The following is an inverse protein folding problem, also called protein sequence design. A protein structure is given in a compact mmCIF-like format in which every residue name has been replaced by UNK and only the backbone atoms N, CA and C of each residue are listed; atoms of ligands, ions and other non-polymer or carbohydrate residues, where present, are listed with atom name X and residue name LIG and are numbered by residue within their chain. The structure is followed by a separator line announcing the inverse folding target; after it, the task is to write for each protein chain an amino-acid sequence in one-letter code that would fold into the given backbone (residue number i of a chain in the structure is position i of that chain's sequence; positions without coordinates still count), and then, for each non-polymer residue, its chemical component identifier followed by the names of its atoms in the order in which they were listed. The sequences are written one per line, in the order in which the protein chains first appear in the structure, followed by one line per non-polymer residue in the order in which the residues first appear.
data_IF_838822954205
#
_entry.id   IF_838822954205
#
_cell.length_a   1.000
_cell.length_b   1.000
_cell.length_c   1.000
_cell.angle_alpha   90.00
_cell.angle_beta   90.00
_cell.angle_gamma   90.00
#
_symmetry.space_group_name_H-M   'P 1'
#
loop_
_entity.id
_entity.type
_entity.pdbx_description
1 polymer ?
#
# COMPACT_ATOMS: atom_id res chain seq x y z
N UNK A 1 72.88 41.95 -14.88
CA UNK A 1 70.89 40.90 -15.53
C UNK A 1 69.93 40.42 -14.42
N UNK A 2 69.21 41.07 -13.96
CA UNK A 2 68.08 40.78 -13.09
C UNK A 2 66.92 39.99 -13.58
N UNK A 3 66.80 38.62 -13.00
CA UNK A 3 66.13 37.52 -13.63
C UNK A 3 64.72 38.40 -12.42
N UNK A 4 63.65 38.54 -13.17
CA UNK A 4 62.31 38.28 -13.19
C UNK A 4 61.41 37.27 -12.40
N UNK A 5 61.14 37.45 -11.53
CA UNK A 5 59.97 36.21 -11.47
C UNK A 5 58.93 35.79 -11.86
N UNK A 6 58.19 35.16 -12.78
CA UNK A 6 56.57 35.13 -12.63
C UNK A 6 55.91 34.39 -11.67
N UNK A 7 55.21 35.27 -10.74
CA UNK A 7 54.71 34.01 -10.27
C UNK A 7 53.27 33.19 -10.86
N UNK A 8 53.06 32.01 -10.46
CA UNK A 8 52.42 31.09 -11.09
C UNK A 8 50.89 31.52 -11.19
N UNK A 9 50.00 31.08 -11.98
CA UNK A 9 48.21 32.06 -12.17
C UNK A 9 47.76 31.32 -11.09
N UNK A 10 46.95 32.50 -10.47
CA UNK A 10 46.02 32.44 -9.73
C UNK A 10 45.05 31.23 -10.26
N UNK A 11 44.17 30.51 -10.03
CA UNK A 11 43.14 29.56 -10.32
C UNK A 11 42.13 30.10 -9.24
N UNK A 12 41.33 31.47 -10.23
CA UNK A 12 40.34 31.76 -9.69
C UNK A 12 39.12 30.75 -9.20
N UNK A 13 38.48 31.44 -8.37
CA UNK A 13 37.53 30.14 -7.30
C UNK A 13 36.40 29.66 -8.32
N UNK A 14 36.52 27.53 -8.21
CA UNK A 14 35.84 27.22 -8.35
C UNK A 14 34.66 27.70 -7.88
N UNK A 15 33.49 28.14 -9.07
CA UNK A 15 32.06 28.28 -8.56
C UNK A 15 31.76 27.13 -7.98
N UNK A 16 31.27 27.78 -7.13
CA UNK A 16 30.64 26.17 -6.23
C UNK A 16 29.51 26.24 -6.73
N UNK A 17 28.68 25.51 -7.29
CA UNK A 17 27.52 24.70 -7.80
C UNK A 17 26.90 24.85 -6.78
N UNK A 18 25.93 25.45 -6.74
CA UNK A 18 25.35 25.13 -5.40
C UNK A 18 24.78 23.46 -5.05
N UNK A 19 25.34 22.59 -4.13
CA UNK A 19 24.76 21.05 -3.68
C UNK A 19 23.35 21.07 -4.28
N UNK A 20 22.76 20.53 -5.39
CA UNK A 20 21.11 20.20 -5.76
C UNK A 20 20.63 20.20 -4.28
N UNK A 21 19.52 20.86 -3.96
CA UNK A 21 18.71 20.36 -2.56
C UNK A 21 18.74 19.55 -2.56
N UNK A 22 19.03 18.68 -0.87
CA UNK A 22 18.47 17.31 -0.67
C UNK A 22 16.99 17.06 -1.39
N UNK A 23 16.97 16.24 -2.16
CA UNK A 23 15.66 15.74 -2.92
C UNK A 23 14.37 15.40 -1.68
N UNK A 24 14.08 17.17 -1.87
CA UNK A 24 12.63 16.66 -0.52
C UNK A 24 12.06 15.49 -0.59
N UNK A 25 12.08 14.61 0.17
CA UNK A 25 11.07 13.52 0.27
C UNK A 25 9.99 13.82 -0.64
N UNK A 26 9.58 13.28 -1.62
CA UNK A 26 9.00 13.58 -2.35
C UNK A 26 7.60 13.32 -2.31
N UNK A 27 6.54 14.64 -2.81
CA UNK A 27 5.19 14.63 -2.52
C UNK A 27 4.49 13.37 -2.46
N UNK A 28 4.30 12.01 -1.80
CA UNK A 28 3.86 10.41 -1.95
C UNK A 28 2.50 10.84 -3.00
N UNK A 29 3.06 11.04 -4.54
CA UNK A 29 2.34 11.02 -5.58
C UNK A 29 1.15 9.84 -5.09
N UNK A 30 -0.11 9.88 -5.97
CA UNK A 30 -1.27 9.13 -5.41
C UNK A 30 -0.72 8.13 -6.73
N UNK A 31 -0.81 6.30 -6.06
CA UNK A 31 -0.36 5.45 -6.36
C UNK A 31 -1.60 4.52 -7.14
N UNK A 32 -1.45 4.19 -8.08
CA UNK A 32 -2.51 3.13 -8.70
C UNK A 32 -1.94 1.53 -8.84
N UNK A 33 -2.57 1.08 -8.92
CA UNK A 33 -2.73 -0.62 -9.41
C UNK A 33 -2.66 -0.44 -10.75
N UNK A 34 -1.96 -1.68 -11.53
CA UNK A 34 -2.08 -1.87 -12.78
C UNK A 34 -1.07 -3.44 -12.88
N UNK A 35 -2.63 -4.19 -12.90
CA UNK A 35 -2.27 -6.08 -12.82
C UNK A 35 -1.45 -6.24 -11.72
N UNK A 36 0.04 -6.35 -11.78
CA UNK A 36 0.53 -7.04 -10.40
C UNK A 36 1.22 -6.02 -10.21
N UNK A 37 1.33 -4.36 -10.52
CA UNK A 37 2.45 -3.68 -10.87
C UNK A 37 1.75 -2.41 -9.92
N UNK A 38 2.55 -1.52 -9.13
CA UNK A 38 2.10 -0.81 -8.35
C UNK A 38 3.01 1.03 -8.83
N UNK A 39 2.17 1.93 -9.21
CA UNK A 39 2.88 2.94 -9.60
C UNK A 39 2.59 4.08 -9.02
N UNK A 40 3.07 5.29 -8.98
CA UNK A 40 2.43 6.83 -8.91
C UNK A 40 2.12 6.74 -10.31
N UNK A 41 0.72 7.86 -10.19
CA UNK A 41 -0.41 8.34 -11.07
C UNK A 41 0.43 9.04 -11.90
N UNK A 42 1.01 10.01 -11.18
CA UNK A 42 2.04 11.21 -11.80
C UNK A 42 3.12 10.94 -12.58
N UNK A 43 3.74 11.14 -13.68
CA UNK A 43 4.61 10.78 -14.55
C UNK A 43 5.86 11.78 -13.78
N UNK A 44 7.27 10.79 -13.93
CA UNK A 44 7.49 9.67 -14.72
C UNK A 44 7.10 8.37 -13.34
N UNK A 45 6.29 7.32 -14.58
CA UNK A 45 5.76 6.46 -13.25
C UNK A 45 6.67 5.23 -13.60
N UNK A 46 7.40 5.60 -13.47
CA UNK A 46 8.36 4.11 -12.53
C UNK A 46 7.80 3.39 -11.07
N UNK A 47 7.65 1.99 -11.33
CA UNK A 47 6.91 0.58 -10.89
C UNK A 47 7.50 1.09 -9.55
N UNK A 48 7.02 0.82 -7.75
CA UNK A 48 7.64 1.00 -6.91
C UNK A 48 7.30 -0.16 -6.06
N UNK A 49 6.29 -0.85 -6.00
CA UNK A 49 5.94 -2.31 -5.99
C UNK A 49 5.99 -3.04 -7.01
N UNK A 50 6.07 -4.37 -6.59
CA UNK A 50 5.42 -5.69 -7.93
C UNK A 50 4.49 -6.54 -6.53
N UNK A 51 3.62 -7.37 -6.87
CA UNK A 51 3.18 -8.36 -6.62
C UNK A 51 3.32 -9.57 -7.41
N UNK A 52 3.36 -10.86 -6.56
CA UNK A 52 3.56 -11.94 -7.37
C UNK A 52 2.36 -12.50 -8.40
N UNK A 53 0.94 -12.06 -8.24
CA UNK A 53 0.48 -12.10 -9.02
C UNK A 53 -0.53 -10.71 -8.67
N UNK A 54 -1.86 -11.16 -9.81
CA UNK A 54 -3.03 -10.11 -9.34
C UNK A 54 -3.82 -10.13 -8.59
N UNK A 55 -4.15 -9.20 -8.19
CA UNK A 55 -5.31 -9.56 -7.23
C UNK A 55 -6.46 -9.86 -7.23
N UNK A 56 -6.67 -10.96 -7.42
CA UNK A 56 -8.06 -11.88 -7.86
C UNK A 56 -8.28 -13.16 -7.08
N UNK A 57 -9.13 -13.39 -7.66
CA UNK A 57 -9.99 -14.51 -6.54
C UNK A 57 -9.13 -16.08 -6.81
N UNK A 58 -8.45 -15.60 -7.79
CA UNK A 58 -7.22 -17.02 -8.08
C UNK A 58 -6.34 -17.74 -7.40
N UNK A 59 -5.95 -16.45 -6.60
CA UNK A 59 -4.89 -17.62 -5.50
C UNK A 59 -4.90 -17.68 -4.55
N UNK A 60 -4.35 -18.28 -3.44
CA UNK A 60 -4.69 -18.43 -1.69
C UNK A 60 -3.58 -17.48 -0.91
N UNK A 61 -2.74 -16.88 -1.89
CA UNK A 61 -1.60 -15.97 -1.04
C UNK A 61 -1.09 -15.39 -2.30
N UNK A 62 -0.92 -14.04 -1.64
CA UNK A 62 0.27 -13.16 -2.44
C UNK A 62 0.98 -12.20 -1.88
N UNK A 63 2.41 -12.55 -2.61
CA UNK A 63 3.79 -11.22 -1.96
C UNK A 63 3.55 -9.77 -2.87
N UNK A 64 4.26 -9.84 -1.65
CA UNK A 64 4.46 -7.73 -2.13
C UNK A 64 6.20 -7.33 -2.50
N UNK A 65 6.70 -6.84 -3.41
CA UNK A 65 8.14 -6.45 -3.34
C UNK A 65 7.93 -5.19 -3.72
N UNK A 66 9.02 -4.68 -2.56
CA UNK A 66 9.47 -2.86 -2.64
C UNK A 66 10.48 -2.62 -4.05
N UNK A 67 9.99 -2.42 -5.16
CA UNK A 67 11.56 -2.30 -5.99
C UNK A 67 12.15 -0.76 -5.74
N UNK A 68 13.59 -1.07 -5.13
CA UNK A 68 14.29 0.04 -5.14
C UNK A 68 15.15 0.09 -5.64
N UNK A 69 15.69 1.40 -6.29
CA UNK A 69 16.73 1.60 -7.73
C UNK A 69 17.96 1.17 -6.97
N UNK A 70 18.74 0.47 -8.21
CA UNK A 70 20.32 0.18 -7.53
C UNK A 70 21.28 1.65 -7.36
N UNK A 71 21.47 2.03 -5.93
CA UNK A 71 22.75 3.51 -5.94
C UNK A 71 23.66 3.07 -6.79
N UNK A 72 23.88 1.39 -6.69
CA UNK A 72 25.69 1.46 -7.02
C UNK A 72 26.01 0.85 -8.44
N UNK A 73 25.04 1.13 -9.60
CA UNK A 73 25.50 1.15 -10.76
C UNK A 73 24.99 2.51 -11.44
N UNK A 74 26.61 3.07 -12.35
CA UNK A 74 25.73 4.06 -12.98
C UNK A 74 25.08 3.46 -14.46
N UNK A 75 24.54 2.57 -14.55
CA UNK A 75 23.70 1.66 -14.92
C UNK A 75 22.53 1.80 -14.65
N UNK A 76 21.81 3.24 -15.35
CA UNK A 76 20.49 2.85 -15.32
C UNK A 76 19.90 0.99 -15.30
N UNK A 77 19.26 0.94 -14.77
CA UNK A 77 18.54 -0.53 -15.09
C UNK A 77 17.94 -1.65 -14.49
N UNK A 78 19.26 -1.40 -13.02
CA UNK A 78 18.95 -2.55 -12.18
C UNK A 78 18.43 -2.89 -10.94
N UNK A 79 16.99 -2.86 -11.17
CA UNK A 79 16.15 -2.42 -10.17
C UNK A 79 16.38 -3.82 -9.43
N UNK A 80 16.52 -3.49 -7.85
CA UNK A 80 16.79 -4.50 -6.38
C UNK A 80 15.18 -4.95 -6.24
N UNK A 81 14.46 -5.78 -6.43
CA UNK A 81 13.04 -6.73 -5.75
C UNK A 81 13.98 -6.79 -4.18
N UNK A 82 13.11 -6.03 -3.39
CA UNK A 82 13.24 -6.32 -2.07
C UNK A 82 11.24 -7.10 -1.13
N UNK A 83 11.64 -8.48 -1.27
CA UNK A 83 10.24 -8.88 -1.13
C UNK A 83 9.99 -8.58 0.44
N UNK A 84 8.63 -8.36 0.82
CA UNK A 84 8.83 -7.81 2.14
C UNK A 84 7.55 -8.58 2.69
N UNK A 85 6.52 -8.71 1.82
CA UNK A 85 5.40 -9.68 2.87
C UNK A 85 4.88 -10.43 1.92
N UNK A 86 4.47 -11.59 2.29
CA UNK A 86 3.20 -12.13 2.30
C UNK A 86 2.14 -11.83 2.76
N UNK A 87 0.80 -12.29 1.81
CA UNK A 87 -0.40 -12.10 2.91
C UNK A 87 -1.65 -13.14 2.12
N UNK A 88 -2.02 -13.81 2.74
CA UNK A 88 -2.98 -15.07 2.53
C UNK A 88 -4.04 -14.85 3.47
N UNK A 89 -5.46 -15.74 3.09
CA UNK A 89 -6.84 -15.76 4.09
C UNK A 89 -6.69 -16.97 4.33
N UNK A 90 -6.81 -17.43 5.99
CA UNK A 90 -7.03 -18.67 6.46
C UNK A 90 -8.45 -19.17 6.28
N UNK A 91 -8.46 -20.45 5.98
CA UNK A 91 -9.83 -21.33 5.80
C UNK A 91 -11.17 -20.44 6.37
N UNK A 92 -12.02 -20.58 6.07
CA UNK A 92 -13.07 -19.91 7.11
C UNK A 92 -13.17 -18.18 7.89
N UNK A 93 -12.00 -18.18 7.57
CA UNK A 93 -11.23 -17.00 8.08
C UNK A 93 -11.91 -15.83 7.08
N UNK A 94 -12.49 -14.41 7.64
CA UNK A 94 -12.89 -13.14 7.22
C UNK A 94 -11.82 -12.37 7.86
N UNK A 95 -10.50 -12.26 8.21
CA UNK A 95 -9.72 -11.91 7.94
C UNK A 95 -8.15 -12.55 7.23
N UNK A 96 -6.90 -11.33 6.88
CA UNK A 96 -5.65 -11.72 5.93
C UNK A 96 -5.19 -11.40 7.12
N UNK A 97 -3.76 -12.61 7.35
CA UNK A 97 -2.58 -12.97 7.47
C UNK A 97 -1.52 -11.84 6.61
N UNK A 98 -0.39 -11.48 7.20
CA UNK A 98 0.35 -10.44 6.75
C UNK A 98 1.82 -10.99 7.51
N UNK A 99 2.56 -11.72 6.83
CA UNK A 99 3.16 -12.16 7.35
C UNK A 99 4.97 -11.63 6.35
N UNK A 100 5.53 -10.76 7.93
CA UNK A 100 6.52 -9.97 7.14
C UNK A 100 7.99 -11.27 7.11
N UNK A 101 9.29 -10.78 5.81
CA UNK A 101 9.99 -11.48 5.13
C UNK A 101 11.29 -11.23 5.45
N UNK A 102 11.38 -10.04 6.04
CA UNK A 102 12.78 -9.03 6.39
C UNK A 102 12.58 -8.48 7.40
N UNK A 103 13.67 -8.37 8.27
CA UNK A 103 13.82 -7.71 9.25
C UNK A 103 13.82 -5.71 9.58
N UNK A 104 13.37 -5.81 8.37
CA UNK A 104 13.14 -4.23 7.81
C UNK A 104 11.55 -3.85 7.63
N UNK A 105 11.06 -5.02 7.63
CA UNK A 105 9.15 -5.24 7.83
C UNK A 105 9.11 -4.37 9.59
N UNK A 106 7.70 -3.49 9.28
CA UNK A 106 7.39 -3.21 10.55
C UNK A 106 6.34 -4.33 11.61
N UNK A 107 6.76 -5.06 10.86
CA UNK A 107 6.11 -6.52 12.32
C UNK A 107 6.13 -7.88 11.21
N UNK A 108 6.75 -8.96 12.05
CA UNK A 108 6.92 -10.44 11.42
C UNK A 108 5.18 -10.85 11.21
N UNK A 109 4.63 -10.08 11.90
CA UNK A 109 3.18 -10.42 11.82
C UNK A 109 1.79 -9.57 12.18
N UNK A 110 1.49 -9.52 10.92
CA UNK A 110 -0.23 -8.34 10.71
C UNK A 110 -1.12 -9.47 10.68
N UNK A 111 -2.52 -8.56 10.94
CA UNK A 111 -3.02 -9.15 11.02
C UNK A 111 -4.44 -7.60 10.02
N UNK A 112 -5.05 -8.20 9.14
CA UNK A 112 -6.39 -6.88 8.28
C UNK A 112 -7.25 -7.67 8.75
N UNK A 113 -8.33 -7.31 9.96
CA UNK A 113 -9.36 -7.36 10.11
C UNK A 113 -10.83 -6.85 9.83
N UNK A 114 -11.70 -7.04 9.42
CA UNK A 114 -12.97 -6.27 9.71
C UNK A 114 -13.52 -5.71 10.87
N UNK A 115 -13.76 -4.44 11.29
CA UNK A 115 -14.16 -4.00 12.40
C UNK A 115 -15.68 -4.64 13.13
N UNK A 116 -15.43 -5.03 14.18
CA UNK A 116 -16.95 -5.69 14.60
C UNK A 116 -17.54 -4.37 15.41
N UNK A 117 -17.77 -3.85 15.38
CA UNK A 117 -18.69 -2.68 15.69
C UNK A 117 -20.02 -2.35 14.90
N UNK A 118 -21.02 -2.19 15.30
CA UNK A 118 -21.99 -2.11 15.49
C UNK A 118 -22.98 -1.31 14.01
N UNK A 119 -22.31 -0.10 14.56
CA UNK A 119 -22.50 1.04 13.53
C UNK A 119 -21.48 1.18 11.86
N UNK A 120 -19.96 1.14 12.48
CA UNK A 120 -19.42 1.37 11.23
C UNK A 120 -18.98 -0.12 10.51
N UNK A 121 -19.20 -1.01 9.80
CA UNK A 121 -18.42 -1.81 8.78
C UNK A 121 -17.41 -1.38 8.15
N UNK A 122 -16.24 -1.68 8.70
CA UNK A 122 -14.41 -1.46 8.42
C UNK A 122 -13.45 -2.34 8.56
N UNK A 123 -12.48 -2.05 7.89
CA UNK A 123 -11.19 -2.54 7.89
C UNK A 123 -10.08 -1.82 8.52
N UNK A 124 -9.24 -3.09 9.52
CA UNK A 124 -8.32 -2.42 10.73
C UNK A 124 -7.42 -3.34 10.63
N UNK A 125 -6.02 -2.72 10.51
CA UNK A 125 -4.36 -3.47 10.77
C UNK A 125 -4.23 -3.76 11.73
N UNK A 126 -3.55 -4.90 12.45
CA UNK A 126 -3.20 -5.02 13.68
C UNK A 126 -1.99 -5.20 13.61
N UNK A 127 -1.20 -5.41 14.49
CA UNK A 127 0.21 -5.79 14.68
C UNK A 127 0.25 -6.94 15.96
N UNK A 128 0.37 -8.41 15.51
CA UNK A 128 0.22 -9.12 16.32
C UNK A 128 1.08 -9.48 17.16
N UNK A 129 0.99 -9.42 18.57
CA UNK A 129 1.92 -9.87 19.70
C UNK A 129 1.95 -11.16 20.13
N UNK A 130 3.17 -11.54 20.00
CA UNK A 130 3.46 -12.83 20.60
C UNK A 130 3.12 -12.88 22.03
N UNK A 131 2.23 -14.11 23.07
CA UNK A 131 2.26 -14.24 24.08
C UNK A 131 1.72 -13.79 24.94
N UNK A 132 0.16 -14.02 24.07
CA UNK A 132 -1.24 -13.34 25.08
C UNK A 132 -1.37 -11.71 25.37
N UNK A 133 -0.57 -11.21 24.87
CA UNK A 133 -0.38 -9.56 25.19
C UNK A 133 -1.51 -9.49 23.90
N UNK A 134 -2.16 -7.92 24.01
CA UNK A 134 -3.29 -7.15 23.05
C UNK A 134 -2.42 -6.33 22.04
N UNK A 135 -3.02 -7.24 20.84
CA UNK A 135 -2.56 -6.62 19.68
C UNK A 135 -2.80 -5.37 19.54
N UNK A 136 -2.06 -4.90 18.73
CA UNK A 136 -1.51 -3.12 18.93
C UNK A 136 -2.60 -2.88 17.04
N UNK A 137 -3.20 -1.90 17.20
CA UNK A 137 -3.99 -0.88 16.22
C UNK A 137 -2.94 -0.28 15.48
N UNK A 138 -2.79 -0.60 14.42
CA UNK A 138 -1.62 0.24 13.47
C UNK A 138 -2.73 1.23 12.08
N UNK A 139 -3.34 0.69 11.39
CA UNK A 139 -4.29 1.46 10.90
C UNK A 139 -5.86 0.97 10.86
N UNK A 140 -6.56 2.01 10.39
CA UNK A 140 -8.11 1.90 10.33
C UNK A 140 -8.79 2.94 9.53
N UNK A 141 -9.31 1.59 8.44
CA UNK A 141 -9.97 1.94 7.37
C UNK A 141 -11.67 2.45 7.48
N UNK A 142 -12.32 3.46 7.18
CA UNK A 142 -13.35 3.72 7.44
C UNK A 142 -13.62 4.18 6.06
N UNK A 143 -14.95 4.37 6.02
CA UNK A 143 -15.98 5.19 4.68
C UNK A 143 -16.08 6.43 5.31
N UNK A 144 -15.71 7.12 4.21
CA UNK A 144 -16.40 8.32 4.51
C UNK A 144 -17.41 8.85 3.05
N UNK A 145 -18.46 8.85 3.43
CA UNK A 145 -19.37 9.58 2.75
C UNK A 145 -19.28 10.82 1.90
N UNK A 146 -18.91 10.97 0.58
CA UNK A 146 -18.76 12.03 0.40
C UNK A 146 -19.99 12.99 -0.25
N UNK A 147 -20.69 14.06 -0.17
CA UNK A 147 -21.52 14.65 -0.72
C UNK A 147 -21.18 14.27 -2.99
N UNK A 148 -20.22 14.13 -2.74
CA UNK A 148 -19.89 14.46 -4.65
C UNK A 148 -20.10 12.33 -5.35
N UNK A 149 -20.90 11.76 -4.30
CA UNK A 149 -21.22 10.57 -4.85
C UNK A 149 -20.18 9.84 -4.70
N UNK A 150 -18.34 10.28 -4.57
CA UNK A 150 -17.67 8.78 -5.04
C UNK A 150 -17.11 8.30 -3.40
N UNK A 151 -17.06 6.95 -3.78
CA UNK A 151 -16.98 6.17 -2.08
C UNK A 151 -15.24 6.62 -2.39
N UNK A 152 -15.14 7.11 -1.19
CA UNK A 152 -13.66 7.23 -0.64
C UNK A 152 -13.69 6.63 0.61
N UNK A 153 -12.75 6.06 0.70
CA UNK A 153 -12.32 5.31 2.09
C UNK A 153 -10.99 6.11 3.06
N UNK A 154 -10.97 6.88 4.13
CA UNK A 154 -10.17 7.09 4.72
C UNK A 154 -9.15 6.00 5.39
N UNK A 155 -7.99 6.37 5.85
CA UNK A 155 -6.90 5.39 6.20
C UNK A 155 -6.29 5.94 7.43
N UNK A 156 -6.78 5.76 8.67
CA UNK A 156 -6.08 6.93 9.56
C UNK A 156 -5.13 5.70 10.41
N UNK A 157 -4.13 6.30 11.27
CA UNK A 157 -3.24 5.37 12.00
C UNK A 157 -4.44 5.27 13.57
N UNK A 158 -3.36 4.88 14.76
CA UNK A 158 -3.92 4.55 16.00
C UNK A 158 -4.47 5.44 16.66
N UNK A 159 -3.98 6.52 16.33
CA UNK A 159 -4.64 8.21 16.70
C UNK A 159 -5.71 8.73 16.31
N UNK A 160 -5.77 8.11 15.48
CA UNK A 160 -7.36 8.88 14.55
C UNK A 160 -6.88 9.43 13.43
N UNK A 161 -5.31 10.05 13.51
CA UNK A 161 -4.86 10.68 12.47
C UNK A 161 -4.74 10.20 10.72
N UNK A 162 -5.37 11.22 10.03
CA UNK A 162 -5.49 10.82 8.88
C UNK A 162 -4.18 10.27 8.02
N UNK A 163 -4.07 9.34 7.53
CA UNK A 163 -2.41 9.03 7.06
C UNK A 163 -2.70 8.42 5.28
N UNK A 164 -3.77 8.35 4.88
CA UNK A 164 -4.05 8.06 3.61
C UNK A 164 -5.64 8.33 3.01
N UNK A 165 -5.97 8.26 1.51
CA UNK A 165 -7.33 8.61 1.13
C UNK A 165 -7.61 7.47 -0.50
N UNK A 166 -8.19 6.40 -0.30
CA UNK A 166 -8.57 5.50 -1.04
C UNK A 166 -9.38 6.21 -1.88
N UNK A 167 -9.84 6.21 -3.02
CA UNK A 167 -10.84 6.51 -3.67
C UNK A 167 -11.35 5.06 -4.56
N UNK A 168 -12.40 4.34 -3.96
CA UNK A 168 -12.89 3.15 -4.70
C UNK A 168 -13.70 3.88 -5.75
N UNK A 169 -13.79 2.88 -6.90
CA UNK A 169 -14.63 2.48 -7.90
C UNK A 169 -15.51 1.77 -8.06
N UNK A 170 -16.48 1.96 -7.45
CA UNK A 170 -17.39 0.90 -7.75
C UNK A 170 -18.34 0.46 -8.63
N UNK A 171 -18.25 -0.99 -9.16
CA UNK A 171 -19.29 -1.82 -10.42
C UNK A 171 -19.74 -1.00 -11.35
N UNK A 172 -19.09 -1.56 -12.71
CA UNK A 172 -20.22 -0.67 -13.86
C UNK A 172 -19.80 0.29 -14.40
N UNK A 173 -18.06 0.57 -14.88
CA UNK A 173 -17.22 0.87 -15.43
C UNK A 173 -16.28 0.46 -15.80
N UNK A 174 -15.54 -0.22 -17.00
CA UNK A 174 -15.00 -0.91 -17.55
C UNK A 174 -13.15 -0.69 -16.98
N UNK A 175 -12.95 -0.03 -16.76
CA UNK A 175 -11.54 0.88 -16.92
C UNK A 175 -10.79 1.67 -15.45
N UNK A 176 -11.97 1.80 -14.18
CA UNK A 176 -11.38 2.65 -13.28
C UNK A 176 -10.73 2.18 -12.55
N UNK A 177 -9.27 2.21 -12.18
CA UNK A 177 -8.81 1.84 -11.31
C UNK A 177 -8.67 2.38 -9.69
N UNK A 178 -8.04 1.61 -8.98
CA UNK A 178 -8.46 2.01 -7.84
C UNK A 178 -7.38 3.26 -7.18
N UNK A 179 -7.41 4.08 -6.58
CA UNK A 179 -6.15 5.12 -6.67
C UNK A 179 -5.92 5.40 -4.91
N UNK A 180 -5.23 5.32 -4.26
CA UNK A 180 -4.14 5.42 -3.11
C UNK A 180 -3.47 6.52 -2.71
N UNK A 181 -4.14 7.46 -2.08
CA UNK A 181 -3.28 8.81 -1.87
C UNK A 181 -2.55 9.02 -0.11
N UNK A 182 -0.91 8.41 -0.18
CA UNK A 182 -0.57 8.80 1.35
C UNK A 182 -0.65 10.11 1.58
N UNK A 183 -1.19 10.54 2.52
CA UNK A 183 -1.52 12.35 3.16
C UNK A 183 -0.38 12.80 3.86
N UNK A 184 0.04 11.60 4.47
CA UNK A 184 0.81 11.92 6.05
C UNK A 184 2.69 11.83 5.89
N UNK A 185 3.31 11.89 6.07
CA UNK A 185 4.76 11.93 6.10
C UNK A 185 5.11 10.92 7.07
N UNK A 186 5.63 9.37 6.73
CA UNK A 186 5.94 8.15 7.75
C UNK A 186 6.89 7.35 7.02
N UNK A 187 7.26 6.93 8.61
CA UNK A 187 8.59 5.67 8.01
C UNK A 187 8.63 4.99 6.74
N UNK A 188 9.44 4.59 6.43
CA UNK A 188 9.58 3.62 5.19
C UNK A 188 8.24 2.10 5.03
N UNK A 189 8.84 1.70 6.29
CA UNK A 189 8.47 0.43 7.21
C UNK A 189 6.18 0.56 7.52
N UNK A 190 6.50 1.47 7.65
CA UNK A 190 4.68 2.11 7.86
C UNK A 190 4.05 2.04 6.44
N UNK A 191 4.84 2.90 5.56
CA UNK A 191 4.24 3.23 3.88
C UNK A 191 4.00 1.49 3.44
N UNK A 192 5.61 0.56 3.58
CA UNK A 192 5.04 -0.46 2.86
C UNK A 192 4.23 -1.84 3.40
N UNK A 193 4.02 -1.38 4.97
CA UNK A 193 2.40 -2.12 5.41
C UNK A 193 1.30 -1.54 5.13
N UNK A 194 1.03 -0.24 5.16
CA UNK A 194 -0.61 0.52 4.54
C UNK A 194 0.13 0.45 2.95
N UNK A 195 0.82 0.06 1.92
CA UNK A 195 0.45 -0.32 0.52
C UNK A 195 0.06 -2.18 0.53
N UNK A 196 0.86 -2.53 1.80
CA UNK A 196 0.53 -4.39 1.71
C UNK A 196 -0.85 -4.10 1.94
N UNK A 197 -1.50 -3.29 3.40
CA UNK A 197 -2.66 -3.63 3.68
C UNK A 197 -3.81 -3.06 2.56
N UNK A 198 -3.02 -2.00 1.97
CA UNK A 198 -4.75 -1.43 0.96
C UNK A 198 -4.56 -3.03 0.05
N UNK A 199 -3.60 -3.69 -0.88
CA UNK A 199 -3.42 -4.83 -1.78
C UNK A 199 -3.90 -5.77 -1.11
N UNK A 200 -4.09 -6.46 -0.02
CA UNK A 200 -4.71 -7.11 1.26
C UNK A 200 -6.43 -7.32 1.16
N UNK A 201 -7.04 -5.76 1.11
CA UNK A 201 -8.14 -4.90 1.08
C UNK A 201 -8.66 -5.33 0.30
N UNK A 202 -7.93 -4.83 -1.09
CA UNK A 202 -8.80 -5.10 -1.99
C UNK A 202 -8.95 -6.83 -2.64
N UNK A 203 -7.56 -7.62 -2.49
CA UNK A 203 -8.01 -8.94 -2.71
C UNK A 203 -8.72 -9.79 -1.79
N UNK A 204 -9.42 -9.87 -0.25
CA UNK A 204 -9.95 -10.07 0.46
C UNK A 204 -11.58 -10.02 -0.16
N UNK A 205 -11.47 -8.87 -0.79
CA UNK A 205 -12.90 -8.59 -1.39
C UNK A 205 -13.07 -9.35 -2.25
N UNK A 206 -12.34 -9.46 -3.70
CA UNK A 206 -12.26 -9.88 -4.71
C UNK A 206 -12.57 -11.45 -4.41
N UNK A 207 -11.91 -12.02 -2.81
CA UNK A 207 -12.07 -13.87 -2.39
C UNK A 207 -13.86 -13.61 -2.14
N UNK A 208 -14.22 -12.55 -1.58
CA UNK A 208 -15.66 -12.68 -0.78
C UNK A 208 -16.63 -12.03 -1.84
N UNK A 209 -16.35 -11.75 -3.30
CA UNK A 209 -17.06 -11.71 -4.01
C UNK A 209 -17.27 -13.05 -4.76
N UNK A 210 -16.13 -13.61 -5.17
CA UNK A 210 -16.02 -14.84 -5.58
C UNK A 210 -16.61 -15.82 -4.75
N UNK A 211 -16.90 -15.95 -3.99
CA UNK A 211 -17.08 -16.88 -2.89
C UNK A 211 -19.32 -16.40 -2.83
N UNK A 212 -19.91 -15.53 -2.90
CA UNK A 212 -20.91 -14.75 -3.44
C UNK A 212 -21.34 -15.42 -4.37
N UNK A 213 -20.69 -15.46 -5.64
CA UNK A 213 -21.49 -16.22 -6.86
C UNK A 213 -21.55 -17.50 -6.65
N UNK A 214 -20.41 -18.14 -5.65
CA UNK A 214 -20.26 -19.65 -6.19
C UNK A 214 -22.20 -20.21 -5.00
N UNK A 215 -22.47 -19.35 -3.71
CA UNK A 215 -24.06 -19.53 -3.21
C UNK A 215 -24.47 -18.74 -3.76
N UNK A 216 -25.46 -18.73 -5.00
CA UNK A 216 -26.34 -17.64 -4.94
C UNK A 216 -27.81 -18.47 -4.55
N UNK A 217 -28.02 -19.36 -3.68
CA UNK A 217 -29.04 -20.08 -3.29
C UNK A 217 -29.55 -20.35 -2.09
N UNK A 218 -28.41 -19.14 -1.27
CA UNK A 218 -28.55 -19.12 0.18
C UNK A 218 -29.92 -17.92 0.37
N UNK A 219 -29.80 -17.36 -0.25
CA UNK A 219 -31.19 -15.65 -0.30
C UNK A 219 -32.77 -16.19 -0.68
N UNK A 220 -32.90 -17.28 -1.77
CA UNK A 220 -34.09 -17.07 -1.47
C UNK A 220 -35.10 -18.16 -0.96
N UNK A 221 -34.64 -19.07 -0.02
CA UNK A 221 -35.04 -19.62 0.97
C UNK A 221 -35.20 -19.59 2.16
N UNK A 222 -35.93 -17.75 2.27
CA UNK A 222 -36.95 -17.21 3.49
C UNK A 222 -38.11 -16.98 2.92
N UNK A 223 -38.92 -17.00 2.18
CA UNK A 223 -40.03 -16.81 1.53
C UNK A 223 -40.75 -17.26 1.51
N UNK A 224 -41.47 -18.87 1.90
CA UNK A 224 -42.24 -19.71 1.21
C UNK A 224 -42.64 -20.25 3.11
N UNK A 225 -44.20 -20.39 2.75
CA UNK A 225 -44.96 -20.92 4.12
C UNK A 225 -44.68 -20.41 5.46
N UNK A 226 -46.31 -19.75 5.72
CA UNK A 226 -47.04 -20.24 6.05
C UNK A 226 -48.47 -19.80 5.76
N UNK A 227 -49.16 -20.30 4.69
CA UNK A 227 -50.53 -19.70 4.94
C UNK A 227 -51.48 -20.93 4.92
N UNK A 228 -52.05 -21.10 6.21
CA UNK A 228 -53.19 -22.15 6.38
C UNK A 228 -54.31 -20.97 7.57
#
# INVERSE_FOLDING_TARGET
MSNVRTPPPSYGESAQTPAPPPLGRPELSPLTLDGNLIYPVVPPTTALYELTHELDAGYRKIGISRLCPNRNTAQHGNVREKHIYDFSQPIFSSSVEITGKRKSCLSAALCLRMSRGIIKRGWELFRLRLNGQTDDLIFRIRPRHSPEKQETLQWEDANQSLVAIETVCIHGGSNVRPVFHIVCDMDDRFIDALITAWCAKIWIGHQFAAAAMRDPEGDMGASRNFGS
#
